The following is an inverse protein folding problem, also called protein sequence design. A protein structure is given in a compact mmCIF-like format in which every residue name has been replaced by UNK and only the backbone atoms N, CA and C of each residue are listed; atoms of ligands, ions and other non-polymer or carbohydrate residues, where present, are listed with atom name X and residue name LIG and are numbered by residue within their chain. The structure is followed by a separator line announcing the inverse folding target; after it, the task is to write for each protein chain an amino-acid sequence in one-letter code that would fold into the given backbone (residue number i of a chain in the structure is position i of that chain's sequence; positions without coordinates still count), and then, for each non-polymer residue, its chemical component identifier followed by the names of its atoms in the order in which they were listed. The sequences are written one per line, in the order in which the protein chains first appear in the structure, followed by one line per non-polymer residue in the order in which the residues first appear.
data_IF_489774853612
#
_entry.id   IF_489774853612
#
_cell.length_a   1.000
_cell.length_b   1.000
_cell.length_c   1.000
_cell.angle_alpha   90.00
_cell.angle_beta   90.00
_cell.angle_gamma   90.00
#
_symmetry.space_group_name_H-M   'P 1'
#
loop_
_entity.id
_entity.type
_entity.pdbx_description
1 polymer ?
#
# COMPACT_ATOMS: atom_id res chain seq x y z
N UNK A 1 40.65 15.25 -2.60
CA UNK A 1 40.63 16.62 -3.51
C UNK A 1 39.79 15.67 -4.63
N UNK A 2 38.29 15.67 -4.66
CA UNK A 2 37.95 15.45 -6.37
C UNK A 2 37.75 13.63 -6.75
N UNK A 3 37.22 13.36 -6.37
CA UNK A 3 36.94 11.73 -6.82
C UNK A 3 35.42 11.61 -7.93
N UNK A 4 35.91 11.51 -8.99
CA UNK A 4 35.40 12.25 -10.50
C UNK A 4 33.30 11.46 -9.97
N UNK A 5 33.07 13.02 -9.95
CA UNK A 5 31.84 12.70 -9.90
C UNK A 5 31.41 12.72 -11.26
N UNK A 6 31.42 11.39 -12.08
CA UNK A 6 30.14 10.98 -12.99
C UNK A 6 29.28 11.92 -13.86
N UNK A 7 29.30 12.95 -14.08
CA UNK A 7 28.15 13.82 -14.96
C UNK A 7 27.80 13.00 -15.89
N UNK A 8 27.10 12.01 -15.76
CA UNK A 8 26.13 11.64 -16.52
C UNK A 8 24.94 12.64 -17.05
N UNK A 9 25.62 12.45 -18.03
CA UNK A 9 24.45 13.80 -19.54
C UNK A 9 23.32 13.40 -19.34
N UNK A 10 22.57 13.82 -18.52
CA UNK A 10 20.94 13.32 -18.53
C UNK A 10 20.50 14.75 -19.22
N UNK A 11 21.05 15.73 -19.72
CA UNK A 11 20.78 17.03 -20.31
C UNK A 11 20.42 16.47 -22.08
N UNK A 12 20.21 15.20 -22.54
CA UNK A 12 19.37 15.22 -23.50
C UNK A 12 18.11 15.00 -23.19
N UNK A 13 17.28 16.89 -23.55
CA UNK A 13 16.64 17.06 -23.95
C UNK A 13 15.04 16.16 -23.93
N UNK A 14 14.67 16.21 -22.65
CA UNK A 14 13.24 14.93 -22.51
C UNK A 14 12.43 14.91 -24.06
N UNK A 15 12.58 16.65 -24.44
CA UNK A 15 11.70 16.74 -26.06
C UNK A 15 12.79 16.56 -27.04
N UNK A 16 13.59 16.10 -26.87
CA UNK A 16 14.40 15.40 -27.86
C UNK A 16 13.77 13.54 -28.24
N UNK A 17 13.48 12.82 -26.62
CA UNK A 17 12.89 11.98 -26.97
C UNK A 17 11.51 11.39 -26.79
N UNK A 18 10.47 12.74 -26.75
CA UNK A 18 9.25 13.15 -26.69
C UNK A 18 8.49 14.71 -27.15
N UNK A 19 8.70 15.07 -28.45
CA UNK A 19 8.80 15.65 -28.70
C UNK A 19 7.37 16.54 -28.41
N UNK A 20 6.16 15.75 -28.20
CA UNK A 20 5.17 16.09 -28.26
C UNK A 20 4.38 16.17 -26.66
N UNK A 21 5.34 15.33 -25.67
CA UNK A 21 5.35 15.74 -24.29
C UNK A 21 4.85 17.37 -24.20
N UNK A 22 3.51 17.42 -23.06
CA UNK A 22 3.25 18.61 -22.22
C UNK A 22 4.45 19.36 -21.41
N UNK A 23 4.49 20.50 -21.46
CA UNK A 23 5.68 21.25 -20.37
C UNK A 23 5.38 20.41 -18.77
N UNK A 24 4.12 20.35 -18.55
CA UNK A 24 3.71 19.58 -17.15
C UNK A 24 4.13 18.57 -16.71
N UNK A 25 4.10 17.83 -17.92
CA UNK A 25 4.23 16.09 -18.34
C UNK A 25 6.03 16.03 -17.95
N UNK A 26 6.57 17.04 -18.96
CA UNK A 26 8.16 17.06 -18.52
C UNK A 26 8.81 17.49 -17.49
N UNK A 27 8.38 18.53 -16.42
CA UNK A 27 8.68 18.79 -15.37
C UNK A 27 8.57 17.71 -14.23
N UNK A 28 7.31 16.79 -14.61
CA UNK A 28 7.07 15.71 -13.24
C UNK A 28 8.17 14.10 -14.13
N UNK A 29 8.84 14.20 -15.21
CA UNK A 29 9.54 13.27 -15.72
C UNK A 29 11.22 13.71 -14.52
N UNK A 30 11.17 15.03 -15.41
CA UNK A 30 12.65 14.89 -14.54
C UNK A 30 12.30 15.49 -13.58
N UNK A 31 11.86 15.45 -12.77
CA UNK A 31 11.56 15.65 -10.91
C UNK A 31 11.75 13.66 -10.52
N UNK A 32 10.78 13.02 -11.24
CA UNK A 32 10.85 11.67 -10.81
C UNK A 32 12.05 10.82 -11.48
N UNK A 33 12.88 11.15 -12.26
CA UNK A 33 14.02 10.68 -12.97
C UNK A 33 15.21 11.21 -12.55
N UNK A 34 15.13 11.56 -11.14
CA UNK A 34 16.32 12.19 -10.37
C UNK A 34 17.42 10.69 -10.09
N UNK A 35 18.53 11.14 -10.25
CA UNK A 35 19.58 9.53 -10.09
C UNK A 35 19.96 9.99 -8.06
N UNK A 36 20.01 10.92 -7.80
CA UNK A 36 19.59 10.50 -6.51
C UNK A 36 18.51 10.43 -5.56
N UNK A 37 18.41 9.81 -5.30
CA UNK A 37 17.04 9.18 -4.34
C UNK A 37 16.28 10.37 -3.80
N UNK A 38 17.29 11.33 -2.84
CA UNK A 38 16.53 12.36 -1.72
C UNK A 38 16.44 13.38 -2.40
N UNK A 39 16.46 13.57 -3.79
CA UNK A 39 16.22 14.65 -4.70
C UNK A 39 14.95 14.19 -5.64
N UNK A 40 14.44 12.83 -5.75
CA UNK A 40 13.74 12.16 -6.22
C UNK A 40 12.23 12.83 -5.39
N UNK A 41 11.08 12.93 -6.30
CA UNK A 41 9.70 13.52 -5.75
C UNK A 41 9.17 11.94 -4.92
N UNK A 42 8.90 11.90 -3.72
CA UNK A 42 7.78 10.95 -3.41
C UNK A 42 6.38 10.84 -4.11
N UNK A 43 6.09 9.55 -3.72
CA UNK A 43 4.63 9.06 -4.62
C UNK A 43 3.80 10.21 -4.25
N UNK A 44 3.73 10.42 -3.21
CA UNK A 44 2.29 11.73 -2.61
C UNK A 44 2.63 13.03 -3.23
N UNK A 45 3.78 13.38 -3.44
CA UNK A 45 4.37 14.43 -4.14
C UNK A 45 3.63 14.66 -5.82
N UNK A 46 4.09 13.20 -6.29
CA UNK A 46 4.03 12.93 -7.15
C UNK A 46 2.56 13.05 -8.00
N UNK A 47 1.61 12.97 -6.84
CA UNK A 47 0.72 12.85 -7.37
C UNK A 47 -0.65 13.85 -6.70
N UNK A 48 0.18 15.07 -6.43
CA UNK A 48 -0.39 16.43 -6.43
C UNK A 48 0.02 17.25 -7.32
N UNK A 49 1.21 16.74 -8.55
CA UNK A 49 1.52 17.41 -9.51
C UNK A 49 0.44 18.06 -10.42
N UNK A 50 0.38 19.16 -11.01
CA UNK A 50 -0.53 20.00 -12.18
C UNK A 50 -0.75 18.64 -13.07
N UNK A 51 0.08 17.86 -13.82
CA UNK A 51 0.02 16.96 -14.75
C UNK A 51 -0.87 15.66 -13.95
N UNK A 52 -0.96 15.41 -13.10
CA UNK A 52 -1.55 14.66 -12.45
C UNK A 52 -3.15 14.78 -11.86
N UNK A 53 -3.35 16.33 -11.98
CA UNK A 53 -4.27 17.03 -11.02
C UNK A 53 -5.54 16.51 -11.76
N UNK A 54 -5.39 16.05 -13.15
CA UNK A 54 -7.47 15.76 -14.00
C UNK A 54 -7.23 14.38 -12.42
N UNK A 55 -6.73 13.42 -12.38
CA UNK A 55 -6.58 12.08 -11.41
C UNK A 55 -6.62 12.25 -10.27
N UNK A 56 -5.95 13.33 -9.67
CA UNK A 56 -5.73 12.98 -8.41
C UNK A 56 -7.40 12.91 -7.35
N UNK A 57 -7.04 12.11 -6.42
CA UNK A 57 -8.86 11.88 -5.79
C UNK A 57 -7.87 11.64 -4.57
N UNK A 58 -8.13 12.18 -3.12
CA UNK A 58 -7.41 11.99 -2.13
C UNK A 58 -8.25 10.40 -1.15
N UNK A 59 -9.58 10.63 -1.64
CA UNK A 59 -10.49 9.61 -1.29
C UNK A 59 -9.63 8.00 -1.64
N UNK A 60 -9.43 7.94 -2.96
CA UNK A 60 -9.13 6.46 -3.56
C UNK A 60 -7.63 6.77 -3.69
N UNK A 61 -6.47 7.42 -2.69
CA UNK A 61 -5.65 6.90 -2.52
C UNK A 61 -5.33 6.77 -0.85
N UNK A 62 -5.72 5.46 -0.75
CA UNK A 62 -5.61 5.23 0.97
C UNK A 62 -3.58 4.66 1.13
N UNK A 63 -3.64 5.13 2.15
CA UNK A 63 -1.87 5.19 2.45
C UNK A 63 -2.38 3.91 3.77
N UNK A 64 -1.29 2.82 3.27
CA UNK A 64 -1.14 1.49 4.33
C UNK A 64 -0.33 2.05 5.48
N UNK A 65 -0.68 2.27 6.78
CA UNK A 65 -0.37 2.39 7.84
C UNK A 65 0.57 1.03 8.63
N UNK A 66 0.31 0.12 8.11
CA UNK A 66 0.86 -0.79 8.00
C UNK A 66 2.37 -1.73 7.52
N UNK A 67 2.83 -1.87 8.28
CA UNK A 67 4.41 -2.78 7.28
C UNK A 67 3.89 -3.66 6.65
N UNK A 68 3.78 -3.84 5.51
CA UNK A 68 3.80 -5.79 4.86
C UNK A 68 4.84 -6.43 5.22
N UNK A 69 4.94 -7.51 6.12
CA UNK A 69 5.87 -8.15 6.45
C UNK A 69 5.52 -9.28 5.41
N UNK A 70 6.46 -9.66 4.71
CA UNK A 70 6.88 -10.62 3.81
C UNK A 70 7.16 -11.97 4.45
N UNK A 71 6.63 -13.16 4.89
CA UNK A 71 6.65 -14.33 5.90
C UNK A 71 8.01 -14.69 5.68
N UNK A 72 8.78 -14.75 4.21
CA UNK A 72 9.54 -15.73 4.06
C UNK A 72 10.56 -14.52 3.69
N UNK A 73 11.97 -14.52 4.28
CA UNK A 73 12.38 -13.44 3.42
C UNK A 73 13.41 -13.61 2.53
N UNK A 74 13.75 -12.72 1.58
CA UNK A 74 14.06 -12.56 0.44
C UNK A 74 15.81 -12.99 0.48
N UNK A 75 16.06 -12.57 1.12
CA UNK A 75 18.07 -12.48 1.41
C UNK A 75 18.35 -14.13 1.86
N UNK A 76 17.16 -14.96 2.17
CA UNK A 76 17.93 -16.49 2.16
C UNK A 76 16.96 -17.41 1.18
N UNK A 77 17.86 -17.71 0.22
CA UNK A 77 17.21 -18.83 -1.03
C UNK A 77 17.38 -20.47 -0.02
N UNK A 78 15.89 -20.31 0.16
CA UNK A 78 15.43 -21.82 0.20
C UNK A 78 15.67 -23.03 -0.95
N UNK A 79 15.83 -24.08 -0.54
CA UNK A 79 15.17 -25.04 -1.52
C UNK A 79 13.61 -25.22 -1.72
N UNK A 80 13.30 -25.58 -3.33
CA UNK A 80 11.78 -25.23 -3.86
C UNK A 80 10.70 -26.28 -2.47
N UNK A 81 11.53 -27.13 -2.09
CA UNK A 81 10.71 -28.53 -1.12
C UNK A 81 10.54 -27.51 0.27
N UNK A 82 11.25 -26.72 0.63
CA UNK A 82 10.85 -25.56 2.25
C UNK A 82 10.17 -24.27 1.58
N UNK A 83 10.59 -23.66 0.52
CA UNK A 83 9.70 -22.80 0.23
C UNK A 83 7.62 -23.47 -0.09
N UNK A 84 7.59 -24.20 -0.74
CA UNK A 84 6.51 -25.33 -0.77
C UNK A 84 5.62 -25.68 0.81
N UNK A 85 6.67 -25.91 1.52
CA UNK A 85 5.86 -26.22 3.00
C UNK A 85 6.05 -25.22 3.84
N UNK A 86 6.72 -23.87 4.36
CA UNK A 86 6.55 -22.69 4.44
C UNK A 86 4.91 -21.83 4.10
N UNK A 87 4.88 -21.82 2.33
CA UNK A 87 3.61 -21.08 1.97
C UNK A 87 2.41 -22.60 2.51
N UNK A 88 2.33 -23.32 1.83
CA UNK A 88 1.47 -24.50 2.56
C UNK A 88 1.09 -24.74 4.36
N UNK A 89 1.75 -24.56 5.09
CA UNK A 89 1.54 -24.30 6.51
C UNK A 89 1.01 -22.87 7.32
N UNK A 90 1.83 -21.90 6.44
CA UNK A 90 0.91 -20.43 6.38
C UNK A 90 -0.16 -20.44 6.04
N UNK A 91 -0.66 -20.64 4.32
CA UNK A 91 -1.91 -20.93 3.95
C UNK A 91 -3.24 -21.53 5.21
N UNK A 92 -2.61 -22.74 5.27
CA UNK A 92 -3.75 -23.57 6.84
C UNK A 92 -3.66 -23.09 7.86
N UNK A 93 -2.82 -22.70 8.52
CA UNK A 93 -2.90 -21.57 9.69
C UNK A 93 -3.52 -20.45 9.69
N UNK A 94 -3.44 -19.81 8.53
CA UNK A 94 -4.02 -18.82 8.14
C UNK A 94 -5.96 -19.04 7.80
N UNK A 95 -6.02 -20.37 7.21
CA UNK A 95 -7.56 -20.93 7.29
C UNK A 95 -7.93 -21.00 8.39
N UNK A 96 -7.18 -21.90 9.35
CA UNK A 96 -8.01 -22.07 10.87
C UNK A 96 -7.76 -21.12 11.83
N UNK A 97 -6.92 -19.69 11.70
CA UNK A 97 -7.70 -18.05 12.39
C UNK A 97 -8.81 -17.68 11.82
N UNK A 98 -9.04 -17.67 10.41
CA UNK A 98 -10.13 -16.76 9.91
C UNK A 98 -11.28 -17.62 10.64
N UNK A 99 -11.19 -18.97 10.52
CA UNK A 99 -12.51 -20.02 10.58
C UNK A 99 -12.86 -19.55 12.21
N UNK A 100 -11.45 -19.33 13.22
CA UNK A 100 -11.59 -19.07 14.61
C UNK A 100 -12.65 -18.07 14.72
N UNK A 101 -11.74 -16.89 14.25
CA UNK A 101 -11.96 -15.09 14.13
C UNK A 101 -13.51 -15.47 14.07
N UNK A 102 -14.05 -15.68 12.48
CA UNK A 102 -15.50 -16.58 12.39
C UNK A 102 -16.78 -17.21 12.72
N UNK A 103 -16.37 -17.42 13.96
CA UNK A 103 -17.25 -18.28 15.11
C UNK A 103 -17.22 -17.37 16.19
N UNK A 104 -16.05 -16.59 16.32
CA UNK A 104 -15.88 -15.60 17.55
C UNK A 104 -16.86 -14.55 17.32
N UNK A 105 -16.74 -13.67 15.87
CA UNK A 105 -17.66 -12.59 15.84
C UNK A 105 -19.39 -13.06 15.77
N UNK A 106 -19.69 -14.49 15.23
CA UNK A 106 -20.73 -15.13 15.30
C UNK A 106 -21.53 -15.03 16.44
N UNK A 107 -20.52 -15.63 17.54
CA UNK A 107 -21.08 -15.31 19.13
C UNK A 107 -21.24 -14.15 19.73
N UNK A 108 -20.39 -12.93 19.75
CA UNK A 108 -20.08 -12.05 20.17
C UNK A 108 -21.53 -10.92 19.48
N UNK A 109 -21.75 -11.59 17.89
CA UNK A 109 -23.26 -10.95 17.62
C UNK A 109 -24.39 -11.05 18.21
N UNK A 110 -24.26 -12.73 18.35
CA UNK A 110 -25.10 -13.40 19.28
C UNK A 110 -25.56 -12.58 20.48
N UNK A 111 -24.99 -12.57 21.56
CA UNK A 111 -24.76 -12.08 22.62
C UNK A 111 -25.04 -10.70 22.27
N UNK A 112 -24.66 -9.96 21.45
CA UNK A 112 -25.17 -8.15 21.24
C UNK A 112 -26.43 -8.33 21.10
N UNK A 113 -27.25 -9.06 20.37
CA UNK A 113 -28.27 -8.96 19.48
C UNK A 113 -29.74 -9.69 21.21
N UNK A 114 -29.32 -10.10 21.68
CA UNK A 114 -29.75 -10.57 22.89
C UNK A 114 -30.16 -9.41 24.26
N UNK A 115 -28.52 -8.64 23.99
CA UNK A 115 -28.55 -7.71 25.14
C UNK A 115 -29.53 -6.31 24.41
N UNK A 116 -29.30 -6.31 23.09
CA UNK A 116 -30.22 -5.14 22.27
C UNK A 116 -31.43 -5.61 22.89
N UNK A 117 -32.21 -6.63 22.46
CA UNK A 117 -33.68 -7.07 23.25
C UNK A 117 -33.93 -6.80 24.18
N UNK A 118 -32.95 -7.09 24.69
CA UNK A 118 -33.19 -6.82 26.26
C UNK A 118 -33.54 -5.77 27.07
N UNK A 119 -32.67 -4.36 26.74
CA UNK A 119 -32.40 -3.51 26.81
C UNK A 119 -34.02 -2.81 26.21
N UNK A 120 -34.70 -3.09 24.95
CA UNK A 120 -35.54 -2.47 24.33
C UNK A 120 -36.61 -2.89 24.82
N UNK A 121 -36.61 -4.42 25.59
CA UNK A 121 -38.25 -4.64 26.55
C UNK A 121 -38.08 -4.13 28.04
N UNK A 122 -36.98 -3.16 28.22
CA UNK A 122 -36.86 -2.48 29.76
C UNK A 122 -37.29 -1.05 29.25
N UNK A 123 -36.99 -0.58 28.48
CA UNK A 123 -37.28 0.80 28.39
C UNK A 123 -38.67 0.97 28.28
N UNK A 124 -39.39 0.18 27.36
CA UNK A 124 -40.89 0.22 27.09
C UNK A 124 -41.86 -0.15 27.89
N UNK A 125 -41.58 -0.79 28.92
CA UNK A 125 -42.08 -0.56 30.08
C UNK A 125 -42.09 -0.02 31.18
N UNK A 126 -41.94 1.55 30.91
CA UNK A 126 -41.95 3.05 31.39
C UNK A 126 -43.24 4.00 31.12
N UNK A 127 -44.29 3.92 31.23
CA UNK A 127 -44.92 4.24 30.76
C UNK A 127 -46.50 4.04 31.01
#
# INVERSE_FOLDING_TARGET
MSVFLINFRWDANLLQINPTASPEAEDLLRRLLQFNPHKRLTAEQALQHPYLAQFHNPMDEPVCNRGIRIPIDDNTKFTIQEYRERLYSEIVRRKKEIRRKMREKERVERDLSRQSRRSKYRSSGST
#
